data_IF_589195037576
#
_entry.id   IF_589195037576
#
_cell.length_a   1.000
_cell.length_b   1.000
_cell.length_c   1.000
_cell.angle_alpha   90.00
_cell.angle_beta   90.00
_cell.angle_gamma   90.00
#
_symmetry.space_group_name_H-M   'P 1'
#
loop_
_entity.id
_entity.type
_entity.pdbx_description
1 polymer ?
#
# COMPACT_ATOMS: atom_id res chain seq x y z
N UNK A 1 -16.29 -8.67 1.75
CA UNK A 1 -17.46 -7.37 2.32
C UNK A 1 -17.36 -6.48 0.93
N UNK A 2 -17.93 -6.66 0.04
CA UNK A 2 -17.80 -5.46 -1.47
C UNK A 2 -18.79 -4.49 -1.02
N UNK A 3 -19.26 -4.00 0.34
CA UNK A 3 -20.47 -3.40 0.16
C UNK A 3 -19.82 -2.46 1.46
N UNK A 4 -18.77 -2.71 1.84
CA UNK A 4 -17.87 -1.89 2.64
C UNK A 4 -16.44 -1.32 2.16
N UNK A 5 -16.81 0.17 2.11
CA UNK A 5 -15.71 0.64 1.39
C UNK A 5 -14.73 1.15 2.43
N UNK A 6 -13.19 1.14 2.21
CA UNK A 6 -12.16 1.18 3.34
C UNK A 6 -11.11 2.72 2.94
N UNK A 7 -11.10 3.40 3.50
CA UNK A 7 -9.77 4.17 3.02
C UNK A 7 -9.29 4.87 3.84
N UNK A 8 -7.91 5.58 4.35
CA UNK A 8 -6.69 5.51 5.39
C UNK A 8 -7.10 6.82 5.47
N UNK A 9 -7.28 7.05 6.82
CA UNK A 9 -7.63 8.65 7.38
C UNK A 9 -6.55 8.62 8.43
N UNK A 10 -5.87 9.82 8.13
CA UNK A 10 -4.28 10.37 9.26
C UNK A 10 -4.58 11.49 9.48
N UNK A 11 -4.64 11.98 10.90
CA UNK A 11 -4.38 12.87 11.97
C UNK A 11 -2.50 13.07 12.12
N UNK A 12 -2.57 14.52 12.13
CA UNK A 12 -1.38 15.05 12.91
C UNK A 12 -1.88 16.02 13.92
N UNK A 13 -1.40 15.63 15.13
CA UNK A 13 -1.22 16.53 16.51
C UNK A 13 -0.70 17.28 16.75
N UNK A 14 -0.74 18.34 17.69
CA UNK A 14 0.24 18.74 18.38
C UNK A 14 0.30 18.69 20.19
N UNK A 15 0.65 18.31 20.96
CA UNK A 15 1.11 18.66 22.09
C UNK A 15 2.14 18.87 22.76
N UNK A 16 2.35 19.52 23.64
CA UNK A 16 3.59 19.77 24.31
C UNK A 16 4.56 20.66 23.77
N UNK A 17 4.41 20.75 22.39
CA UNK A 17 5.50 21.64 21.47
C UNK A 17 5.64 20.66 20.51
N UNK A 18 5.20 19.30 20.73
CA UNK A 18 5.30 18.49 19.66
C UNK A 18 4.58 17.67 18.85
N UNK A 19 4.82 17.54 17.65
CA UNK A 19 4.02 16.51 16.97
C UNK A 19 3.69 15.33 16.93
N UNK A 20 2.74 14.68 16.38
CA UNK A 20 1.70 13.29 16.80
C UNK A 20 1.66 12.58 15.38
N UNK A 21 1.49 11.52 14.98
CA UNK A 21 1.22 11.42 14.02
C UNK A 21 0.26 9.98 13.99
N UNK A 22 -1.24 9.91 13.76
CA UNK A 22 -1.67 8.70 13.87
C UNK A 22 -3.00 8.49 12.66
N UNK A 23 -2.88 7.18 12.77
CA UNK A 23 -3.82 6.59 11.36
C UNK A 23 -4.68 5.83 12.11
N UNK A 24 -6.11 5.81 11.52
CA UNK A 24 -7.35 4.78 11.35
C UNK A 24 -7.24 4.59 9.82
N UNK A 25 -8.44 3.25 9.70
CA UNK A 25 -8.72 2.76 8.66
C UNK A 25 -10.32 3.34 8.58
N UNK A 26 -10.58 4.55 7.97
CA UNK A 26 -12.18 4.49 7.66
C UNK A 26 -12.60 3.96 7.10
N UNK A 27 -13.97 4.17 7.15
CA UNK A 27 -15.20 2.93 6.69
C UNK A 27 -16.73 3.59 6.37
N UNK A 28 -17.17 3.50 4.72
CA UNK A 28 -17.88 3.96 4.59
C UNK A 28 -18.89 2.43 4.15
N UNK A 29 -20.05 2.41 5.16
CA UNK A 29 -21.23 1.26 4.35
C UNK A 29 -22.57 1.88 4.39
N UNK A 30 -23.36 1.58 3.58
CA UNK A 30 -24.72 1.92 3.89
C UNK A 30 -25.10 3.24 4.05
N UNK A 31 -24.35 4.71 3.26
CA UNK A 31 -24.77 5.81 3.58
C UNK A 31 -24.01 6.66 4.92
N UNK A 32 -23.05 5.53 5.67
CA UNK A 32 -22.60 5.85 6.88
C UNK A 32 -21.23 5.80 7.18
N UNK A 33 -20.66 6.84 7.88
CA UNK A 33 -19.45 6.26 8.12
C UNK A 33 -18.80 5.95 9.42
N UNK A 34 -17.89 5.17 9.59
CA UNK A 34 -17.19 4.89 11.33
C UNK A 34 -15.47 4.45 11.31
N UNK A 35 -14.69 3.83 11.87
CA UNK A 35 -13.23 3.49 12.11
C UNK A 35 -12.85 2.49 12.49
N UNK A 36 -12.08 1.86 12.31
CA UNK A 36 -11.57 0.58 12.34
C UNK A 36 -10.26 1.14 12.69
N UNK A 37 -9.36 0.96 14.11
CA UNK A 37 -7.54 1.13 13.83
C UNK A 37 -7.26 0.72 15.30
N UNK A 38 -6.44 0.85 15.58
CA UNK A 38 -5.61 0.63 16.87
C UNK A 38 -5.18 1.43 17.80
N UNK A 39 -5.17 1.93 18.08
CA UNK A 39 -4.60 3.21 19.75
C UNK A 39 -4.14 2.88 21.06
N UNK A 40 -3.67 3.43 21.45
CA UNK A 40 -3.37 3.65 23.46
C UNK A 40 -4.26 4.14 23.63
N UNK A 41 -5.71 4.84 23.22
CA UNK A 41 -6.93 5.44 23.46
C UNK A 41 -8.00 4.44 22.75
N UNK A 42 -8.97 4.37 23.67
CA UNK A 42 -9.88 3.65 23.03
C UNK A 42 -10.82 4.42 22.53
N UNK A 43 -10.87 5.79 22.88
CA UNK A 43 -11.80 6.73 21.87
C UNK A 43 -10.76 7.54 20.46
N UNK A 44 -9.85 7.33 20.32
CA UNK A 44 -9.49 7.31 19.06
C UNK A 44 -8.69 6.41 18.34
N UNK A 45 -9.61 5.09 18.49
CA UNK A 45 -9.59 3.99 17.46
C UNK A 45 -11.00 3.47 16.81
N UNK A 46 -11.48 2.65 17.52
CA UNK A 46 -12.95 2.51 16.81
C UNK A 46 -14.00 2.97 17.13
N UNK A 47 -14.60 3.38 15.55
CA UNK A 47 -15.81 4.42 15.83
C UNK A 47 -17.19 3.45 15.28
N UNK A 48 -18.02 3.34 15.70
CA UNK A 48 -19.66 2.64 15.33
C UNK A 48 -20.01 3.78 14.05
N UNK A 49 -20.64 2.62 13.17
CA UNK A 49 -21.16 3.10 11.80
C UNK A 49 -22.17 3.65 11.67
N UNK A 50 -22.08 4.94 12.41
CA UNK A 50 -23.04 5.48 12.95
C UNK A 50 -23.38 7.08 12.33
N UNK A 51 -22.08 7.36 11.95
CA UNK A 51 -21.65 8.63 11.37
C UNK A 51 -22.70 9.25 10.00
N UNK A 52 -23.51 10.33 9.53
CA UNK A 52 -24.43 10.23 8.67
C UNK A 52 -23.29 11.44 7.54
N UNK A 53 -22.15 11.60 8.36
CA UNK A 53 -21.27 12.39 7.30
C UNK A 53 -19.87 12.80 7.94
N UNK A 54 -18.47 12.60 6.83
CA UNK A 54 -17.33 12.58 7.36
C UNK A 54 -16.85 13.68 7.96
N UNK A 55 -17.49 14.69 8.22
CA UNK A 55 -17.53 16.14 8.83
C UNK A 55 -17.64 15.25 10.38
N UNK A 56 -18.95 14.71 10.74
CA UNK A 56 -19.23 14.16 11.75
C UNK A 56 -18.79 13.24 12.81
N UNK A 57 -17.67 11.95 11.80
CA UNK A 57 -16.59 11.51 12.51
C UNK A 57 -15.41 12.14 12.48
N UNK A 58 -15.32 12.92 11.83
CA UNK A 58 -13.94 13.80 12.24
C UNK A 58 -14.03 14.42 13.37
N UNK A 59 -14.89 15.06 13.24
CA UNK A 59 -15.81 16.03 14.84
C UNK A 59 -15.34 15.00 15.95
N UNK A 60 -15.84 13.66 15.81
CA UNK A 60 -15.48 12.78 16.80
C UNK A 60 -14.43 12.76 17.16
N UNK A 61 -13.28 12.30 16.63
CA UNK A 61 -11.95 12.28 16.84
C UNK A 61 -11.44 13.58 17.32
N UNK A 62 -11.79 14.70 16.44
CA UNK A 62 -11.16 16.02 17.52
C UNK A 62 -11.27 16.01 18.45
N UNK A 63 -12.45 15.98 19.27
CA UNK A 63 -13.12 16.13 20.50
C UNK A 63 -12.37 14.71 21.26
N UNK A 64 -12.17 13.69 21.17
CA UNK A 64 -11.06 12.89 21.52
C UNK A 64 -10.10 13.33 21.76
N UNK A 65 -8.99 13.75 20.40
CA UNK A 65 -7.94 14.49 20.76
C UNK A 65 -7.76 15.51 21.77
N UNK A 66 -8.69 16.36 21.64
CA UNK A 66 -8.92 17.27 22.96
C UNK A 66 -9.18 17.00 24.38
N UNK A 67 -9.57 16.21 24.43
CA UNK A 67 -9.80 15.56 26.06
C UNK A 67 -8.17 15.00 26.49
N UNK A 68 -7.31 14.66 25.53
CA UNK A 68 -5.81 14.43 25.98
C UNK A 68 -5.01 15.99 25.61
N UNK A 69 -5.46 16.92 25.58
CA UNK A 69 -5.17 18.14 25.36
C UNK A 69 -4.09 18.09 23.89
N UNK A 70 -4.53 17.67 22.77
CA UNK A 70 -3.96 17.20 21.47
C UNK A 70 -4.78 18.32 20.77
N UNK A 71 -4.21 19.43 19.89
CA UNK A 71 -4.55 20.28 18.91
C UNK A 71 -4.58 19.06 17.48
N UNK A 72 -5.30 19.05 17.07
CA UNK A 72 -5.64 18.46 15.95
C UNK A 72 -5.12 19.67 14.81
N UNK A 73 -3.98 19.35 13.88
CA UNK A 73 -3.65 20.41 13.03
C UNK A 73 -3.66 19.98 11.66
N UNK A 74 -3.47 18.69 11.15
CA UNK A 74 -4.03 18.20 9.66
C UNK A 74 -4.62 16.63 9.88
N UNK A 75 -5.19 16.89 8.78
CA UNK A 75 -6.02 15.90 8.44
C UNK A 75 -5.62 14.97 6.66
N UNK A 76 -4.98 14.14 6.86
CA UNK A 76 -4.87 13.39 5.48
C UNK A 76 -6.22 12.01 5.19
N UNK A 77 -6.83 12.36 4.14
CA UNK A 77 -7.96 11.57 3.51
C UNK A 77 -7.37 10.53 2.40
N UNK A 78 -7.61 9.41 2.62
CA UNK A 78 -7.03 8.73 1.21
C UNK A 78 -8.27 8.55 0.07
N UNK A 79 -7.89 7.42 -1.02
CA UNK A 79 -8.75 7.11 -1.53
C UNK A 79 -9.87 5.55 -1.14
N UNK A 80 -10.54 5.67 -1.94
CA UNK A 80 -10.91 4.10 -1.14
C UNK A 80 -9.97 2.65 -1.62
N UNK A 81 -9.61 1.89 -0.93
CA UNK A 81 -8.49 0.93 -1.06
C UNK A 81 -9.38 -0.36 -2.04
N UNK A 82 -8.83 -1.12 -2.60
CA UNK A 82 -9.29 -1.99 -3.45
C UNK A 82 -9.51 -3.55 -2.61
N UNK A 83 -10.65 -3.89 -3.06
CA UNK A 83 -11.40 -5.01 -2.40
C UNK A 83 -10.20 -6.19 -2.72
N UNK A 84 -9.55 -6.06 -4.16
CA UNK A 84 -9.14 -7.38 -4.28
C UNK A 84 -7.46 -7.74 -3.79
N UNK A 85 -7.12 -8.70 -2.84
CA UNK A 85 -6.29 -9.21 -2.18
C UNK A 85 -4.92 -9.14 -3.18
N UNK A 86 -5.16 -9.21 -4.18
CA UNK A 86 -4.15 -9.70 -5.48
C UNK A 86 -3.74 -8.10 -6.07
N UNK A 87 -4.99 -6.98 -6.22
CA UNK A 87 -3.93 -6.05 -6.44
C UNK A 87 -2.96 -5.29 -6.39
N UNK A 88 -2.18 -4.90 -7.25
CA UNK A 88 -0.77 -4.07 -7.23
C UNK A 88 -1.25 -2.40 -7.09
N UNK A 89 -2.12 -2.16 -6.96
CA UNK A 89 -2.70 -1.03 -6.48
C UNK A 89 -2.14 -0.40 -5.44
N UNK A 90 -1.53 0.61 -5.75
CA UNK A 90 -1.12 1.42 -4.34
C UNK A 90 -1.92 2.47 -3.73
N UNK A 91 -2.08 2.07 -2.34
CA UNK A 91 -2.86 2.89 -1.38
C UNK A 91 -2.38 4.49 -1.35
N UNK A 92 -3.67 5.24 -1.98
CA UNK A 92 -3.84 6.33 -2.45
C UNK A 92 -3.79 7.01 -0.80
N UNK A 93 -2.56 7.39 0.12
CA UNK A 93 -2.87 7.66 1.08
C UNK A 93 -3.08 9.12 1.56
N UNK A 94 -3.08 10.13 1.07
CA UNK A 94 -2.99 11.51 0.69
C UNK A 94 -3.78 12.12 -0.25
N UNK A 95 -5.09 11.60 -0.68
CA UNK A 95 -5.91 12.52 -1.71
C UNK A 95 -6.37 13.79 -1.01
N UNK A 96 -6.80 14.12 0.05
CA UNK A 96 -6.88 15.23 0.68
C UNK A 96 -6.13 15.21 1.46
N UNK A 97 -5.78 16.70 2.13
CA UNK A 97 -5.01 16.91 2.76
C UNK A 97 -5.37 18.41 3.43
N UNK A 98 -5.89 18.06 4.64
CA UNK A 98 -6.86 19.42 5.26
C UNK A 98 -5.84 20.46 6.33
N UNK A 99 -5.00 21.21 6.12
CA UNK A 99 -4.44 22.23 7.53
C UNK A 99 -5.81 22.53 8.05
N UNK A 100 -6.53 22.03 9.66
CA UNK A 100 -7.00 22.56 10.33
C UNK A 100 -7.77 23.70 11.04
N UNK A 101 -6.38 23.35 11.37
CA UNK A 101 -5.58 24.83 11.72
C UNK A 101 -6.20 26.21 10.82
N UNK A 102 -6.38 26.08 9.36
CA UNK A 102 -5.94 27.11 8.71
C UNK A 102 -6.75 27.40 8.38
N UNK A 103 -8.22 26.48 7.96
CA UNK A 103 -9.51 26.18 7.66
C UNK A 103 -10.35 26.99 8.77
N UNK A 104 -11.42 28.02 7.73
CA UNK A 104 -12.90 27.65 8.82
C UNK A 104 -13.69 26.47 8.97
N UNK A 105 -14.54 26.33 9.84
CA UNK A 105 -15.41 25.32 9.78
C UNK A 105 -16.34 24.91 8.72
N UNK A 106 -16.52 26.05 8.10
CA UNK A 106 -17.76 26.11 6.59
C UNK A 106 -16.52 25.47 5.73
N UNK A 107 -15.12 25.99 5.32
CA UNK A 107 -14.41 25.49 4.39
C UNK A 107 -14.11 23.88 4.98
N UNK A 108 -13.61 23.94 5.87
CA UNK A 108 -13.45 22.25 6.13
C UNK A 108 -14.64 21.32 5.82
N UNK A 109 -15.69 21.64 5.99
CA UNK A 109 -16.94 21.07 5.53
C UNK A 109 -17.24 21.25 4.16
N UNK A 110 -17.03 21.71 3.46
CA UNK A 110 -17.06 22.07 1.64
C UNK A 110 -15.88 21.15 1.42
N UNK A 111 -14.89 21.11 2.24
CA UNK A 111 -13.74 20.06 1.49
C UNK A 111 -14.02 18.53 1.73
N UNK A 112 -14.37 17.83 3.01
CA UNK A 112 -14.87 16.86 3.40
C UNK A 112 -15.98 16.76 2.23
N UNK A 113 -16.91 17.13 2.15
CA UNK A 113 -17.90 17.03 1.19
C UNK A 113 -17.19 16.75 0.19
N UNK A 114 -16.56 17.54 -0.65
CA UNK A 114 -16.03 16.99 -1.35
C UNK A 114 -15.57 15.79 -1.87
N UNK A 115 -14.09 15.86 -0.99
CA UNK A 115 -13.70 14.25 -0.41
C UNK A 115 -14.55 12.98 -0.87
N UNK A 116 -15.50 13.32 -0.69
CA UNK A 116 -16.88 12.20 0.21
C UNK A 116 -17.03 12.00 -1.54
N UNK A 117 -17.55 13.03 -2.65
CA UNK A 117 -17.82 13.10 -3.64
C UNK A 117 -17.44 12.47 -5.01
N UNK A 118 -15.60 12.56 -4.26
CA UNK A 118 -14.46 12.12 -4.97
C UNK A 118 -14.07 10.53 -4.80
N UNK A 119 -14.55 10.46 -4.14
CA UNK A 119 -14.73 9.17 -3.38
C UNK A 119 -15.75 7.64 -4.18
N UNK A 120 -16.66 8.52 -4.44
CA UNK A 120 -17.74 7.45 -4.63
C UNK A 120 -17.82 8.09 -6.39
N UNK A 121 -17.59 9.10 -6.69
CA UNK A 121 -17.25 8.81 -8.28
C UNK A 121 -15.89 8.19 -9.09
N UNK A 122 -15.30 7.63 -7.77
CA UNK A 122 -13.78 6.82 -8.18
C UNK A 122 -12.91 7.94 -9.04
N UNK A 123 -13.01 9.08 -8.66
CA UNK A 123 -12.50 10.30 -9.20
C UNK A 123 -10.91 10.21 -8.86
N UNK A 124 -10.15 9.38 -9.27
CA UNK A 124 -8.90 9.23 -8.70
C UNK A 124 -7.92 9.92 -10.29
N UNK A 125 -6.66 10.27 -9.87
CA UNK A 125 -6.21 10.76 -10.96
C UNK A 125 -6.44 9.81 -12.20
N UNK A 126 -5.93 9.98 -13.24
CA UNK A 126 -6.03 8.96 -14.62
C UNK A 126 -4.91 8.25 -14.32
N UNK A 127 -5.08 6.71 -14.70
CA UNK A 127 -4.44 5.51 -14.47
C UNK A 127 -2.70 6.20 -14.62
N UNK A 128 -1.90 5.48 -14.47
CA UNK A 128 -0.51 6.09 -14.63
C UNK A 128 -0.51 5.65 -15.89
N UNK A 129 -0.07 6.40 -17.40
CA UNK A 129 0.25 6.30 -18.43
C UNK A 129 1.13 4.92 -18.55
N UNK A 130 0.87 3.51 -19.23
CA UNK A 130 1.47 3.04 -19.44
C UNK A 130 3.16 2.97 -19.98
N UNK A 131 3.90 2.35 -19.28
CA UNK A 131 5.27 2.51 -20.53
C UNK A 131 4.84 2.64 -21.71
N UNK A 132 5.06 3.75 -22.89
CA UNK A 132 4.73 3.41 -23.94
C UNK A 132 5.95 2.74 -24.62
N UNK A 133 5.46 1.48 -24.94
CA UNK A 133 6.93 0.72 -24.99
C UNK A 133 7.63 1.46 -26.78
N UNK A 134 9.01 2.39 -26.19
CA UNK A 134 9.50 2.63 -27.17
C UNK A 134 10.45 2.25 -27.75
N UNK A 135 9.50 1.38 -29.11
CA UNK A 135 10.22 0.22 -30.07
C UNK A 135 11.16 1.02 -30.82
N UNK A 136 12.09 1.30 -30.49
CA UNK A 136 13.85 1.78 -30.92
C UNK A 136 13.39 1.49 -32.25
N UNK A 137 13.39 1.64 -33.47
CA UNK A 137 13.37 1.32 -34.92
C UNK A 137 14.99 1.29 -35.01
N UNK A 138 15.61 0.42 -34.74
CA UNK A 138 17.02 0.43 -35.49
C UNK A 138 16.98 -1.00 -36.54
N UNK A 139 16.97 -0.75 -37.57
CA UNK A 139 16.83 -1.26 -38.75
C UNK A 139 18.30 -2.21 -39.06
N UNK A 140 18.13 -2.92 -38.77
CA UNK A 140 19.65 -3.73 -39.43
C UNK A 140 20.10 -5.38 -39.24
N UNK A 141 19.34 -6.04 -39.97
CA UNK A 141 19.89 -7.02 -39.78
C UNK A 141 20.91 -7.72 -41.40
N UNK A 142 21.39 -8.71 -40.68
CA UNK A 142 21.84 -9.12 -41.55
C UNK A 142 22.18 -10.83 -41.83
N UNK A 143 21.44 -11.65 -42.50
CA UNK A 143 21.10 -12.69 -42.97
C UNK A 143 22.40 -13.11 -44.02
N UNK A 144 22.44 -14.74 -44.04
CA UNK A 144 23.07 -15.18 -45.09
C UNK A 144 24.73 -15.93 -44.25
N UNK A 145 25.31 -17.13 -44.10
CA UNK A 145 24.55 -18.20 -44.35
C UNK A 145 25.40 -19.11 -44.09
N UNK A 146 25.31 -20.90 -44.24
CA UNK A 146 25.53 -22.13 -43.43
C UNK A 146 26.85 -22.46 -44.17
N UNK A 147 27.30 -23.59 -42.64
CA UNK A 147 28.46 -24.07 -43.12
C UNK A 147 28.51 -24.99 -42.19
N UNK A 148 27.97 -26.37 -42.36
CA UNK A 148 28.10 -27.60 -41.42
C UNK A 148 29.13 -28.80 -42.20
N UNK A 149 30.65 -29.08 -41.96
CA UNK A 149 30.18 -30.49 -42.14
C UNK A 149 30.26 -31.68 -40.88
N UNK A 150 29.33 -32.31 -40.87
CA UNK A 150 29.30 -33.67 -40.12
C UNK A 150 30.76 -34.47 -40.83
N UNK A 151 31.77 -35.18 -39.89
CA UNK A 151 32.19 -36.62 -40.63
C UNK A 151 32.48 -37.57 -39.15
N UNK A 152 31.60 -38.49 -39.55
CA UNK A 152 31.60 -39.98 -39.18
C UNK A 152 33.82 -40.51 -38.74
N UNK A 153 33.20 -41.28 -37.98
CA UNK A 153 32.93 -42.42 -37.77
C UNK A 153 34.30 -43.66 -37.19
N UNK A 154 34.12 -43.99 -36.14
CA UNK A 154 34.85 -45.52 -35.27
C UNK A 154 36.31 -44.76 -34.33
N UNK A 155 36.29 -45.20 -33.46
CA UNK A 155 36.97 -46.93 -33.45
C UNK A 155 36.76 -47.38 -31.86
N UNK A 156 36.01 -48.68 -31.53
CA UNK A 156 36.35 -49.44 -30.38
C UNK A 156 37.65 -48.76 -29.26
N UNK A 157 37.08 -50.04 -28.07
CA UNK A 157 36.86 -50.97 -27.51
C UNK A 157 36.83 -50.70 -25.82
N UNK A 158 36.23 -51.64 -25.88
CA UNK A 158 37.04 -52.64 -24.47
C UNK A 158 36.15 -51.79 -22.88
N UNK A 159 34.79 -52.56 -22.31
CA UNK A 159 34.77 -53.20 -21.07
C UNK A 159 35.26 -52.22 -19.52
N UNK A 160 35.25 -52.37 -18.37
CA UNK A 160 33.91 -53.61 -18.03
C UNK A 160 34.00 -52.94 -16.55
N UNK A 161 32.78 -52.94 -15.88
CA UNK A 161 32.44 -53.39 -14.42
C UNK A 161 32.94 -52.82 -13.41
N UNK A 162 31.91 -51.99 -12.53
CA UNK A 162 31.36 -52.77 -11.00
C UNK A 162 32.40 -51.92 -9.60
N UNK A 163 31.41 -50.88 -9.06
CA UNK A 163 31.37 -51.00 -7.37
C UNK A 163 32.23 -50.32 -6.81
N UNK A 164 32.02 -49.36 -5.97
CA UNK A 164 31.88 -49.51 -4.49
C UNK A 164 33.10 -48.25 -3.41
N UNK A 165 32.16 -47.32 -3.49
CA UNK A 165 32.07 -46.71 -1.26
C UNK A 165 33.19 -45.70 -1.15
N UNK A 166 33.02 -45.10 -0.49
CA UNK A 166 33.08 -44.87 0.85
C UNK A 166 34.10 -43.29 0.68
N UNK A 167 34.66 -42.33 1.09
CA UNK A 167 33.50 -41.58 2.54
C UNK A 167 33.92 -40.64 3.32
N UNK A 168 32.84 -39.78 4.02
CA UNK A 168 33.39 -38.37 4.51
C UNK A 168 33.79 -36.86 4.09
N UNK A 169 33.34 -35.98 4.81
CA UNK A 169 32.44 -35.30 5.63
C UNK A 169 32.97 -33.59 5.64
N UNK A 170 32.17 -32.86 6.04
CA UNK A 170 32.32 -31.41 7.06
C UNK A 170 30.99 -31.15 6.29
N UNK A 171 29.91 -30.36 7.04
CA UNK A 171 29.68 -29.35 8.04
C UNK A 171 29.15 -28.19 7.11
N UNK A 172 27.85 -27.91 7.06
CA UNK A 172 27.25 -26.28 7.74
C UNK A 172 27.90 -25.62 7.66
N UNK A 173 27.02 -24.39 7.08
CA UNK A 173 26.04 -23.77 7.51
C UNK A 173 26.40 -22.16 7.81
N UNK A 174 25.62 -21.14 7.28
CA UNK A 174 25.77 -19.93 7.52
C UNK A 174 24.75 -19.09 7.14
N UNK A 175 23.11 -19.14 7.77
CA UNK A 175 22.00 -18.21 6.98
C UNK A 175 22.10 -17.77 8.01
N UNK A 176 22.51 -16.44 8.26
CA UNK A 176 22.74 -14.97 9.07
C UNK A 176 21.51 -14.16 8.60
N UNK A 177 20.74 -13.44 9.52
CA UNK A 177 20.12 -13.59 10.72
C UNK A 177 19.69 -12.23 10.84
N UNK A 178 18.67 -11.79 10.35
CA UNK A 178 17.30 -10.76 10.62
C UNK A 178 16.69 -11.02 11.87
N UNK A 179 17.25 -10.53 12.98
CA UNK A 179 16.61 -10.56 13.93
C UNK A 179 16.28 -9.16 14.75
N UNK A 180 14.71 -8.99 14.72
CA UNK A 180 14.80 -7.67 15.38
C UNK A 180 14.23 -7.15 16.81
N UNK A 181 14.84 -6.31 17.21
CA UNK A 181 15.37 -5.37 18.23
C UNK A 181 13.59 -5.41 18.66
N UNK A 182 13.48 -5.40 20.11
CA UNK A 182 12.03 -5.41 20.85
C UNK A 182 12.46 -4.05 21.95
#
# INVERSE_FOLDING_TARGET
MPTVERFPLSFKTQFSGSHFRHIVLGVHSGGRFGALGISRREDLMYKPLEYKTLTDLLQEFQVAYRRYWHTLCKVKIGHYVSHDPHSVEQIEWKHSVLDVDKLSKEELRKELERHTRDMRLKIGKAAPSSPSKDRKKDMGSPLRNPGSPMRKNSQSDRRSSAEKRSGSAGSAADVNGYQIRV
#
